data_IF_914748437481
#
_entry.id   IF_914748437481
#
_cell.length_a   1.000
_cell.length_b   1.000
_cell.length_c   1.000
_cell.angle_alpha   90.00
_cell.angle_beta   90.00
_cell.angle_gamma   90.00
#
_symmetry.space_group_name_H-M   'P 1'
#
loop_
_entity.id
_entity.type
_entity.pdbx_description
1 polymer ?
#
# COMPACT_ATOMS: atom_id res chain seq x y z
N UNK A 1 0.36 1.48 -14.74
CA UNK A 1 0.08 0.15 -14.63
C UNK A 1 -1.48 0.03 -14.32
N UNK A 2 -1.74 -1.13 -14.54
CA UNK A 2 -2.98 -1.47 -14.92
C UNK A 2 -3.86 -1.84 -13.16
N UNK A 3 -4.77 -1.70 -13.33
CA UNK A 3 -5.38 -2.31 -11.80
C UNK A 3 -4.77 -3.46 -11.04
N UNK A 4 -5.15 -4.79 -11.86
CA UNK A 4 -4.85 -5.99 -11.89
C UNK A 4 -3.61 -5.94 -10.92
N UNK A 5 -2.47 -5.16 -11.66
CA UNK A 5 -1.10 -5.26 -11.77
C UNK A 5 -0.59 -4.48 -10.21
N UNK A 6 -1.27 -3.53 -10.38
CA UNK A 6 -1.35 -2.37 -8.56
C UNK A 6 -1.65 -3.31 -7.77
N UNK A 7 -3.02 -4.06 -7.59
CA UNK A 7 -3.51 -5.21 -6.52
C UNK A 7 -2.52 -6.07 -6.16
N UNK A 8 -2.20 -6.89 -6.99
CA UNK A 8 -1.33 -8.10 -7.22
C UNK A 8 0.07 -7.46 -6.81
N UNK A 9 1.18 -6.33 -6.81
CA UNK A 9 2.04 -5.99 -6.22
C UNK A 9 2.04 -5.29 -4.80
N UNK A 10 1.00 -4.71 -4.55
CA UNK A 10 0.87 -4.39 -3.04
C UNK A 10 0.60 -5.51 -2.40
N UNK A 11 -0.46 -6.24 -2.66
CA UNK A 11 -0.98 -8.03 -2.09
C UNK A 11 0.60 -8.37 -1.30
N UNK A 12 1.22 -8.97 -2.55
CA UNK A 12 2.46 -9.53 -2.50
C UNK A 12 3.78 -8.64 -1.85
N UNK A 13 3.46 -7.48 -1.98
CA UNK A 13 4.44 -6.88 -1.13
C UNK A 13 4.10 -7.33 0.28
N UNK A 14 2.72 -7.00 0.93
CA UNK A 14 1.74 -7.18 1.95
C UNK A 14 2.90 -8.54 2.90
N UNK A 15 2.43 -9.57 1.81
CA UNK A 15 2.57 -11.47 2.17
C UNK A 15 3.92 -11.18 2.15
N UNK A 16 4.79 -10.96 1.12
CA UNK A 16 6.48 -11.05 1.78
C UNK A 16 6.63 -10.18 2.80
N UNK A 17 6.33 -9.36 3.26
CA UNK A 17 7.25 -8.56 4.25
C UNK A 17 6.72 -9.01 5.49
N UNK A 18 5.46 -9.34 5.69
CA UNK A 18 4.86 -9.78 6.93
C UNK A 18 4.94 -11.18 6.63
N UNK A 19 5.05 -11.45 6.14
CA UNK A 19 5.19 -13.53 6.39
C UNK A 19 3.71 -14.50 5.84
N UNK A 20 3.08 -13.70 5.40
CA UNK A 20 1.19 -13.86 5.77
C UNK A 20 1.55 -15.14 4.39
N UNK A 21 0.64 -15.95 4.76
CA UNK A 21 0.54 -16.92 4.14
C UNK A 21 -1.13 -16.62 3.10
N UNK A 22 -2.02 -16.02 3.92
CA UNK A 22 -3.37 -15.92 3.63
C UNK A 22 -3.32 -14.75 3.54
N UNK A 23 -4.22 -13.81 2.80
CA UNK A 23 -4.97 -12.45 3.07
C UNK A 23 -6.20 -12.79 3.08
N UNK A 24 -7.07 -11.64 3.97
CA UNK A 24 -7.98 -11.58 4.39
C UNK A 24 -9.29 -10.79 3.32
N UNK A 25 -10.51 -10.98 3.01
CA UNK A 25 -11.35 -10.60 2.06
C UNK A 25 -10.54 -8.62 2.44
N UNK A 26 -10.77 -8.01 3.60
CA UNK A 26 -10.60 -6.77 4.02
C UNK A 26 -9.50 -6.03 3.37
N UNK A 27 -8.44 -7.25 3.61
CA UNK A 27 -6.66 -6.90 3.07
C UNK A 27 -7.13 -6.25 1.24
N UNK A 28 -7.48 -7.20 0.37
CA UNK A 28 -7.69 -7.20 -0.93
C UNK A 28 -8.66 -5.99 -1.14
N UNK A 29 -9.51 -5.78 -0.34
CA UNK A 29 -10.70 -4.57 -0.70
C UNK A 29 -9.83 -2.95 -0.38
N UNK A 30 -8.93 -2.87 0.40
CA UNK A 30 -8.10 -1.76 0.90
C UNK A 30 -7.33 -2.02 -0.13
N UNK A 31 -6.65 -3.03 -1.29
CA UNK A 31 -5.71 -2.91 -2.59
C UNK A 31 -6.66 -2.28 -2.99
N UNK A 32 -7.61 -2.66 -3.57
CA UNK A 32 -8.63 -2.51 -4.44
C UNK A 32 -9.23 -0.73 -4.17
N UNK A 33 -9.38 -0.11 -3.21
CA UNK A 33 -9.63 1.46 -2.67
C UNK A 33 -8.22 2.05 -3.34
N UNK A 34 -6.99 1.53 -3.04
CA UNK A 34 -5.70 2.32 -3.64
C UNK A 34 -5.71 2.40 -4.67
N UNK A 35 -6.20 1.20 -5.75
CA UNK A 35 -5.71 1.12 -6.90
C UNK A 35 -6.77 2.37 -7.57
N UNK A 36 -8.31 2.44 -7.08
CA UNK A 36 -8.68 3.36 -7.76
C UNK A 36 -8.49 5.22 -7.70
N UNK A 37 -7.15 4.91 -7.09
CA UNK A 37 -6.88 6.19 -6.81
C UNK A 37 -6.05 6.04 -7.73
N UNK A 38 -5.49 7.59 -8.37
CA UNK A 38 -3.83 7.19 -9.26
C UNK A 38 -2.99 7.16 -8.63
N UNK A 39 -2.80 6.86 -7.36
CA UNK A 39 -1.75 6.16 -7.01
C UNK A 39 -0.57 5.43 -7.49
N UNK A 40 0.75 6.07 -7.53
CA UNK A 40 1.81 4.48 -7.98
C UNK A 40 1.80 3.86 -6.90
N UNK A 41 2.03 2.16 -7.07
CA UNK A 41 2.22 1.20 -6.38
C UNK A 41 3.17 1.43 -5.14
N UNK A 42 4.21 2.14 -5.25
CA UNK A 42 5.59 2.35 -4.98
C UNK A 42 4.74 3.25 -3.61
N UNK A 43 4.00 3.78 -3.36
CA UNK A 43 3.56 4.12 -2.02
C UNK A 43 3.21 3.33 -1.33
N UNK A 44 2.11 2.38 -1.39
CA UNK A 44 1.76 1.55 -0.35
C UNK A 44 2.70 0.53 -0.40
N UNK A 45 3.47 -0.07 -0.97
CA UNK A 45 4.75 -0.84 -0.91
C UNK A 45 5.53 -0.20 -0.02
N UNK A 46 5.94 0.72 -0.24
CA UNK A 46 6.82 1.23 0.97
C UNK A 46 6.18 1.48 2.15
N UNK A 47 5.08 2.09 2.29
CA UNK A 47 4.42 2.06 3.69
C UNK A 47 4.37 0.80 4.06
N UNK A 48 3.87 -0.44 3.22
CA UNK A 48 4.47 -1.80 4.24
C UNK A 48 5.32 -1.99 4.76
N UNK A 49 6.82 -2.00 3.57
CA UNK A 49 8.07 -1.96 4.03
C UNK A 49 8.55 -1.59 5.51
N UNK A 50 7.85 -0.04 5.78
CA UNK A 50 8.22 1.00 6.21
C UNK A 50 7.40 0.37 7.63
N UNK A 51 5.93 -0.41 7.46
CA UNK A 51 5.77 -0.68 8.85
C UNK A 51 6.10 -2.01 9.20
N UNK A 52 6.70 -3.26 8.53
CA UNK A 52 6.82 -4.41 8.78
C UNK A 52 8.25 -4.08 9.21
N UNK A 53 8.80 -3.65 9.26
CA UNK A 53 10.58 -3.05 9.74
C UNK A 53 10.72 -2.79 11.20
N UNK A 54 9.24 -1.85 11.40
CA UNK A 54 8.80 -1.49 13.05
C UNK A 54 8.05 -2.85 13.49
N UNK A 55 7.49 -3.34 13.10
CA UNK A 55 6.63 -4.77 13.34
C UNK A 55 7.08 -6.33 14.06
N UNK A 56 6.62 -6.25 15.04
CA UNK A 56 7.48 -7.62 15.76
C UNK A 56 6.41 -8.58 15.16
N UNK A 57 7.75 -9.79 14.99
CA UNK A 57 7.02 -11.44 13.93
C UNK A 57 6.25 -11.38 15.04
N UNK A 58 5.66 -11.23 16.42
CA UNK A 58 4.23 -11.73 17.02
C UNK A 58 3.15 -11.00 16.47
N UNK A 59 3.46 -9.95 16.03
CA UNK A 59 2.27 -9.25 15.43
C UNK A 59 1.97 -9.18 14.17
N UNK A 60 3.14 -9.52 13.13
CA UNK A 60 3.29 -9.47 12.13
C UNK A 60 2.07 -10.06 11.35
N UNK A 61 1.78 -11.51 12.31
CA UNK A 61 0.46 -12.37 11.61
C UNK A 61 -0.58 -11.64 11.78
N UNK A 62 -0.70 -11.07 12.46
CA UNK A 62 -1.88 -10.34 13.05
C UNK A 62 -2.74 -8.69 12.23
N UNK A 63 -1.26 -8.25 11.52
CA UNK A 63 -1.38 -7.08 10.97
C UNK A 63 -2.21 -6.95 10.04
N UNK A 64 -3.03 -6.20 9.77
CA UNK A 64 -3.99 -5.83 9.34
C UNK A 64 -3.67 -4.73 7.92
N UNK A 65 -3.75 -4.84 6.47
CA UNK A 65 -4.01 -3.63 5.59
C UNK A 65 -4.39 -2.44 5.94
N UNK A 66 -5.28 -2.71 6.28
CA UNK A 66 -6.02 -1.21 6.44
C UNK A 66 -5.70 -0.47 7.69
N UNK A 67 -4.66 -1.10 8.27
CA UNK A 67 -4.21 -0.30 9.20
C UNK A 67 -3.14 0.62 8.75
N UNK A 68 -2.60 0.84 7.58
CA UNK A 68 -1.77 1.39 6.99
C UNK A 68 -2.29 2.43 6.22
N UNK A 69 -3.28 2.60 6.05
CA UNK A 69 -4.63 3.53 5.41
C UNK A 69 -4.48 4.77 5.65
N UNK A 70 -4.10 5.70 6.99
CA UNK A 70 -3.63 6.48 7.00
C UNK A 70 -2.40 6.77 6.47
N UNK A 71 -1.84 5.93 6.62
CA UNK A 71 -0.07 6.35 6.29
C UNK A 71 0.58 6.48 4.77
N UNK A 72 -0.32 5.85 3.89
CA UNK A 72 -0.53 5.35 2.68
C UNK A 72 -1.39 6.34 2.23
N UNK A 73 -2.55 7.38 2.53
CA UNK A 73 -2.95 8.31 2.53
C UNK A 73 -2.18 9.67 2.31
N UNK A 74 -1.31 9.62 3.82
CA UNK A 74 -0.37 10.47 3.97
C UNK A 74 0.51 11.10 2.95
N UNK A 75 1.28 9.66 2.37
CA UNK A 75 2.40 9.70 1.60
C UNK A 75 1.64 9.59 0.14
N UNK A 76 0.48 9.55 -0.25
CA UNK A 76 -0.29 9.99 -1.46
C UNK A 76 -0.14 11.66 -1.81
N UNK A 77 -0.57 12.06 -0.15
CA UNK A 77 -0.68 13.26 -0.61
C UNK A 77 0.25 14.14 -0.59
N UNK A 78 1.56 13.79 0.32
CA UNK A 78 2.66 14.77 -0.16
C UNK A 78 3.12 14.56 -1.38
N UNK A 79 3.09 13.19 -2.39
CA UNK A 79 3.51 12.45 -3.65
C UNK A 79 2.87 13.42 -4.65
N UNK A 80 2.09 14.07 -4.15
CA UNK A 80 0.64 14.84 -5.50
C UNK A 80 1.26 15.90 -5.19
N UNK A 81 1.60 16.33 -3.70
CA UNK A 81 1.83 17.74 -3.78
C UNK A 81 3.40 18.35 -4.45
N UNK A 82 4.18 17.28 -4.66
CA UNK A 82 5.64 17.54 -5.24
C UNK A 82 5.37 17.19 -6.25
N UNK A 83 4.38 16.11 -7.10
CA UNK A 83 4.76 16.04 -8.19
C UNK A 83 3.54 16.62 -9.27
N UNK A 84 2.41 17.61 -8.59
CA UNK A 84 1.68 18.06 -8.81
C UNK A 84 1.83 19.12 -9.67
N UNK A 85 2.69 19.86 -10.00
CA UNK A 85 3.01 20.94 -10.89
C UNK A 85 2.93 20.27 -12.33
N UNK A 86 3.94 19.16 -12.15
CA UNK A 86 4.34 18.81 -13.18
C UNK A 86 3.07 17.87 -14.50
N UNK A 87 2.19 17.52 -13.15
CA UNK A 87 0.99 16.80 -14.04
C UNK A 87 -0.05 17.33 -13.92
N UNK A 88 -0.03 19.54 -14.06
CA UNK A 88 -1.08 19.52 -14.01
C UNK A 88 -0.28 20.52 -15.59
N UNK A 89 0.78 20.28 -16.42
CA UNK A 89 1.53 20.69 -16.98
C UNK A 89 1.36 19.19 -18.39
N UNK A 90 0.80 18.71 -17.68
CA UNK A 90 0.50 17.24 -18.72
C UNK A 90 -0.91 16.97 -19.18
#
# INVERSE_FOLDING_TARGET
MSEPDFIGTVLDAFQVQFGRLNLGPMDYDVAVRWAQTDMPSTIPVRAIEAAAAKCDRGKALRFKLQWLTADVEEAYTEWRRMMGPYRARS
#
